data_IF_412389832217
#
_entry.id   IF_412389832217
#
_cell.length_a   1.000
_cell.length_b   1.000
_cell.length_c   1.000
_cell.angle_alpha   90.00
_cell.angle_beta   90.00
_cell.angle_gamma   90.00
#
_symmetry.space_group_name_H-M   'P 1'
#
loop_
_entity.id
_entity.type
_entity.pdbx_description
1 polymer ?
#
# COMPACT_ATOMS: atom_id res chain seq x y z
N UNK A 1 -51.00 -40.52 -29.43
CA UNK A 1 -50.30 -40.25 -28.14
C UNK A 1 -48.66 -40.11 -28.18
N UNK A 2 -48.01 -38.99 -28.14
CA UNK A 2 -46.76 -38.56 -27.89
C UNK A 2 -46.40 -37.69 -26.97
N UNK A 3 -46.05 -38.39 -26.33
CA UNK A 3 -45.53 -37.18 -24.20
C UNK A 3 -44.56 -36.37 -24.84
N UNK A 4 -44.82 -35.14 -25.22
CA UNK A 4 -43.24 -34.08 -25.11
C UNK A 4 -42.59 -34.16 -23.91
N UNK A 5 -41.57 -34.48 -23.64
CA UNK A 5 -40.94 -34.15 -22.32
C UNK A 5 -39.89 -33.16 -22.76
N UNK A 6 -40.48 -31.69 -22.01
CA UNK A 6 -39.41 -30.91 -21.67
C UNK A 6 -38.24 -30.55 -20.50
N UNK A 7 -37.36 -30.96 -21.27
CA UNK A 7 -36.22 -30.73 -20.43
C UNK A 7 -35.58 -29.91 -20.05
N UNK A 8 -36.17 -29.37 -18.70
CA UNK A 8 -35.55 -27.93 -18.33
C UNK A 8 -33.97 -28.07 -17.96
N UNK A 9 -32.88 -27.61 -18.83
CA UNK A 9 -31.67 -27.30 -18.27
C UNK A 9 -31.88 -25.95 -17.31
N UNK A 10 -31.33 -26.16 -15.85
CA UNK A 10 -30.96 -25.80 -15.08
C UNK A 10 -29.44 -25.54 -15.13
N UNK A 11 -29.05 -23.92 -15.19
CA UNK A 11 -28.51 -23.45 -15.64
C UNK A 11 -27.67 -22.69 -14.10
N UNK A 12 -27.16 -23.47 -13.49
CA UNK A 12 -26.59 -23.53 -12.44
C UNK A 12 -25.51 -21.86 -12.43
N UNK A 13 -25.53 -20.63 -11.44
CA UNK A 13 -24.68 -19.82 -12.11
C UNK A 13 -23.79 -20.40 -10.57
N UNK A 14 -22.66 -20.33 -10.73
CA UNK A 14 -21.51 -20.71 -9.82
C UNK A 14 -21.01 -19.02 -9.51
N UNK A 15 -21.66 -18.65 -8.85
CA UNK A 15 -21.19 -17.03 -8.26
C UNK A 15 -19.87 -17.40 -7.32
N UNK A 16 -18.53 -17.55 -7.77
CA UNK A 16 -17.34 -17.04 -7.87
C UNK A 16 -17.70 -16.33 -6.33
N UNK A 17 -17.16 -16.08 -5.22
CA UNK A 17 -16.51 -15.95 -4.23
C UNK A 17 -15.79 -15.15 -4.44
N UNK A 18 -15.44 -14.03 -4.80
CA UNK A 18 -14.26 -12.86 -4.98
C UNK A 18 -13.55 -13.01 -3.79
N UNK A 19 -12.95 -12.81 -3.55
CA UNK A 19 -12.03 -12.25 -1.89
C UNK A 19 -12.78 -11.03 -1.54
N UNK A 20 -13.76 -10.57 -1.13
CA UNK A 20 -14.33 -9.47 -0.78
C UNK A 20 -12.86 -8.67 0.49
N UNK A 21 -12.16 -8.22 0.79
CA UNK A 21 -11.20 -7.94 1.53
C UNK A 21 -12.22 -7.84 3.22
N UNK A 22 -11.79 -8.43 4.20
CA UNK A 22 -12.88 -8.38 5.10
C UNK A 22 -11.86 -8.21 6.72
N UNK A 23 -12.85 -8.19 7.64
CA UNK A 23 -12.31 -7.67 9.07
C UNK A 23 -11.45 -8.69 9.39
N UNK A 24 -10.01 -8.54 9.41
CA UNK A 24 -8.98 -9.51 9.97
C UNK A 24 -7.79 -9.38 8.90
N UNK A 25 -7.75 -9.00 7.46
CA UNK A 25 -6.70 -8.98 6.92
C UNK A 25 -5.39 -8.53 7.66
N UNK A 26 -4.29 -9.15 7.83
CA UNK A 26 -2.83 -8.69 8.55
C UNK A 26 -2.05 -7.93 7.19
N UNK A 27 -1.91 -6.99 7.31
CA UNK A 27 -1.27 -6.01 5.96
C UNK A 27 0.05 -6.33 6.56
N UNK A 28 1.09 -7.21 5.83
CA UNK A 28 2.69 -7.71 6.24
C UNK A 28 3.37 -6.51 6.05
N UNK A 29 4.03 -5.56 7.24
CA UNK A 29 4.65 -4.54 7.17
C UNK A 29 5.74 -5.07 6.36
N UNK A 30 6.91 -3.78 6.30
CA UNK A 30 8.08 -4.28 5.83
C UNK A 30 8.27 -2.52 4.58
N UNK A 31 9.63 -3.18 4.17
CA UNK A 31 10.57 -2.12 2.89
C UNK A 31 10.58 -2.59 2.09
N UNK A 32 10.23 -2.02 0.95
CA UNK A 32 9.74 -2.24 -0.43
C UNK A 32 10.78 -0.87 -0.96
N UNK A 33 11.37 -1.38 -2.32
CA UNK A 33 12.28 -0.75 -2.97
C UNK A 33 12.21 -0.70 -4.39
N UNK A 34 11.56 0.39 -4.73
CA UNK A 34 11.12 0.78 -6.25
C UNK A 34 12.30 0.44 -7.31
N UNK A 35 13.12 0.31 -7.48
CA UNK A 35 13.88 -0.27 -7.69
C UNK A 35 14.53 0.75 -9.10
N UNK A 36 14.42 2.38 -8.95
CA UNK A 36 14.80 3.41 -9.24
C UNK A 36 13.65 4.48 -9.96
N UNK A 37 13.56 5.54 -9.34
CA UNK A 37 13.24 6.87 -9.54
C UNK A 37 11.49 7.00 -10.13
N UNK A 38 10.81 6.31 -10.24
CA UNK A 38 9.60 6.53 -10.71
C UNK A 38 8.49 7.00 -10.34
N UNK A 39 8.47 7.62 -8.80
CA UNK A 39 8.08 9.04 -8.20
C UNK A 39 9.48 9.91 -7.66
N UNK A 40 9.35 10.95 -8.34
CA UNK A 40 9.56 12.10 -7.68
C UNK A 40 8.88 12.72 -6.30
N UNK A 41 9.46 13.59 -5.35
CA UNK A 41 9.02 14.10 -4.20
C UNK A 41 8.10 15.39 -4.72
N UNK A 42 8.31 15.89 -6.12
CA UNK A 42 7.36 16.49 -6.53
C UNK A 42 5.79 16.40 -6.66
N UNK A 43 5.90 15.27 -7.63
CA UNK A 43 4.73 14.01 -7.60
C UNK A 43 4.27 13.69 -7.02
N UNK A 44 4.72 13.22 -6.31
CA UNK A 44 4.27 12.64 -4.39
C UNK A 44 3.58 13.71 -3.83
N UNK A 45 4.13 14.78 -3.25
CA UNK A 45 3.76 16.13 -2.94
C UNK A 45 1.96 16.86 -3.69
N UNK A 46 2.27 16.29 -4.52
CA UNK A 46 1.16 16.78 -5.79
C UNK A 46 -0.16 16.00 -5.31
N UNK A 47 0.23 14.62 -5.17
CA UNK A 47 -0.66 13.34 -5.40
C UNK A 47 -0.71 12.66 -4.12
N UNK A 48 -0.21 12.96 -2.58
CA UNK A 48 -0.42 12.39 -1.41
C UNK A 48 -0.56 12.98 -0.51
N UNK A 49 -1.59 12.95 0.07
CA UNK A 49 -1.72 13.47 1.78
C UNK A 49 -0.97 12.65 2.90
N UNK A 50 0.13 13.57 3.09
CA UNK A 50 1.10 13.27 3.88
C UNK A 50 1.80 14.39 5.23
N UNK A 51 2.12 13.93 5.91
CA UNK A 51 2.93 14.81 7.06
C UNK A 51 4.60 15.16 6.97
N UNK A 52 5.53 15.70 7.35
CA UNK A 52 6.55 15.73 7.31
C UNK A 52 6.63 15.01 8.26
N UNK A 53 8.16 14.62 8.11
CA UNK A 53 9.12 13.60 9.54
C UNK A 53 10.08 14.50 9.86
N UNK A 54 10.62 14.72 11.55
CA UNK A 54 11.86 15.35 11.84
C UNK A 54 13.40 14.60 11.11
N UNK A 55 12.80 13.05 11.60
CA UNK A 55 13.26 12.02 11.19
C UNK A 55 12.88 10.87 10.27
N UNK A 56 13.63 9.77 9.66
CA UNK A 56 13.64 8.86 9.43
C UNK A 56 13.72 7.70 9.96
N UNK A 57 13.06 5.99 9.97
CA UNK A 57 13.05 4.49 10.44
C UNK A 57 14.66 4.55 10.06
N UNK A 58 15.30 4.07 11.41
CA UNK A 58 16.47 3.32 11.53
C UNK A 58 17.68 3.14 10.87
N UNK A 59 16.89 2.45 9.82
CA UNK A 59 17.68 1.83 9.05
C UNK A 59 17.81 2.50 7.48
N UNK A 60 17.55 3.78 7.26
CA UNK A 60 17.51 4.70 6.36
C UNK A 60 18.74 5.69 7.10
N UNK A 61 19.36 6.40 6.56
CA UNK A 61 20.52 7.08 6.64
C UNK A 61 19.95 8.69 6.33
N UNK A 62 19.96 8.98 7.65
CA UNK A 62 19.06 10.44 7.44
C UNK A 62 19.76 11.53 7.31
N UNK A 63 21.84 11.58 6.56
CA UNK A 63 22.49 12.63 5.93
C UNK A 63 21.75 12.25 4.66
N UNK A 64 21.26 10.82 3.95
CA UNK A 64 21.31 10.96 2.18
C UNK A 64 19.70 11.50 2.00
N UNK A 65 18.76 10.85 3.21
CA UNK A 65 17.54 10.97 2.47
C UNK A 65 16.54 11.66 3.45
N UNK A 66 15.48 12.12 3.28
CA UNK A 66 14.53 12.96 3.87
C UNK A 66 12.96 11.94 3.89
N UNK A 67 12.26 11.93 5.22
CA UNK A 67 11.23 10.99 4.91
C UNK A 67 9.74 11.91 5.47
N UNK A 68 8.84 11.37 5.10
CA UNK A 68 7.47 11.66 4.64
C UNK A 68 6.29 10.26 5.51
N UNK A 69 5.50 10.47 5.82
CA UNK A 69 4.01 9.61 6.27
C UNK A 69 2.79 9.73 5.58
N UNK A 70 2.32 9.02 5.18
CA UNK A 70 1.01 8.97 5.11
C UNK A 70 0.06 7.74 5.72
N UNK A 71 -0.91 8.07 6.30
CA UNK A 71 -1.84 6.82 6.51
C UNK A 71 -2.80 6.30 5.58
N UNK A 72 -2.55 5.28 5.40
CA UNK A 72 -3.64 4.63 4.16
C UNK A 72 -3.85 3.17 4.26
N UNK A 73 -4.88 2.58 4.27
CA UNK A 73 -4.94 1.16 3.90
C UNK A 73 -5.31 0.23 5.95
N UNK A 74 -5.21 1.25 6.39
CA UNK A 74 -5.37 0.90 8.19
C UNK A 74 -3.59 0.62 8.61
N UNK A 75 -2.51 0.88 7.65
CA UNK A 75 -1.27 0.64 7.84
C UNK A 75 -0.91 2.58 7.94
N UNK A 76 0.66 2.91 8.30
CA UNK A 76 1.67 3.65 8.16
C UNK A 76 2.54 3.60 7.19
N UNK A 77 2.94 4.60 5.97
CA UNK A 77 3.29 4.44 4.81
C UNK A 77 4.67 5.63 5.03
N UNK A 78 6.06 5.19 5.37
CA UNK A 78 6.99 6.29 5.49
C UNK A 78 7.76 5.97 4.30
N UNK A 79 8.03 7.48 3.16
CA UNK A 79 8.48 7.61 1.89
C UNK A 79 9.39 8.05 2.31
N UNK A 80 10.95 7.43 1.63
CA UNK A 80 12.34 8.11 1.94
C UNK A 80 12.80 8.20 0.53
N UNK A 81 12.95 9.54 0.80
CA UNK A 81 13.22 10.42 -0.85
C UNK A 81 14.74 10.52 -0.81
N UNK A 82 15.61 10.54 -2.01
CA UNK A 82 17.09 11.18 -1.84
C UNK A 82 17.27 12.86 -1.71
N UNK A 83 17.68 13.24 -1.24
CA UNK A 83 17.85 14.77 -1.00
C UNK A 83 18.27 15.51 -2.10
N UNK A 84 19.20 14.72 -3.13
CA UNK A 84 19.60 15.11 -4.23
C UNK A 84 19.21 14.82 -5.63
N UNK A 85 18.85 15.73 -6.68
CA UNK A 85 18.89 15.63 -7.85
C UNK A 85 16.75 15.58 -7.85
N UNK A 86 16.18 15.36 -8.29
CA UNK A 86 15.08 15.41 -8.66
C UNK A 86 14.17 14.63 -7.09
N UNK A 87 15.09 14.51 -6.68
CA UNK A 87 14.50 13.49 -4.90
C UNK A 87 13.67 12.74 -5.39
N UNK A 88 14.00 11.58 -5.83
CA UNK A 88 13.27 10.27 -6.53
C UNK A 88 13.21 9.60 -5.11
N UNK A 89 12.12 8.50 -5.04
CA UNK A 89 11.79 7.66 -3.93
C UNK A 89 12.72 6.60 -3.89
N UNK A 90 13.45 6.43 -2.66
CA UNK A 90 14.19 5.42 -2.80
C UNK A 90 14.14 4.07 -1.84
N UNK A 91 12.58 4.09 -0.94
CA UNK A 91 12.39 3.45 -0.25
C UNK A 91 10.84 3.48 0.59
N UNK A 92 9.99 2.65 0.80
CA UNK A 92 8.71 2.84 1.28
C UNK A 92 9.29 1.96 2.34
N UNK A 93 8.56 2.41 3.61
CA UNK A 93 8.79 1.29 4.57
C UNK A 93 6.81 1.06 5.64
N UNK A 94 6.42 0.32 5.62
CA UNK A 94 5.12 0.47 5.89
C UNK A 94 5.06 -0.26 7.18
N UNK A 95 4.37 0.07 8.38
CA UNK A 95 3.98 -0.43 9.45
C UNK A 95 2.49 -0.62 9.79
N UNK A 96 2.01 -1.93 10.73
CA UNK A 96 0.73 -1.77 10.75
C UNK A 96 0.34 -1.18 11.93
N UNK A 97 -0.88 -0.19 12.19
CA UNK A 97 -1.25 0.71 13.17
C UNK A 97 -1.69 0.22 14.27
N UNK A 98 -0.96 -0.03 14.94
CA UNK A 98 -1.24 -0.59 16.65
C UNK A 98 -1.57 -0.15 17.62
N UNK A 99 -1.86 -0.10 18.98
CA UNK A 99 -1.60 0.38 19.88
C UNK A 99 -0.45 0.96 20.35
N UNK A 100 -0.33 2.46 20.39
CA UNK A 100 1.15 3.15 21.04
C UNK A 100 2.43 3.19 19.40
N UNK A 101 1.47 3.54 17.80
CA UNK A 101 1.88 3.66 16.79
C UNK A 101 2.98 5.20 16.84
N UNK A 102 4.22 5.33 17.24
CA UNK A 102 5.75 6.23 16.92
C UNK A 102 6.45 6.05 17.45
N UNK A 103 7.38 5.44 17.84
CA UNK A 103 8.59 5.55 18.53
C UNK A 103 9.71 6.46 17.99
N UNK A 104 9.97 7.14 17.00
CA UNK A 104 10.86 7.86 17.06
C UNK A 104 10.42 9.62 16.87
#
# INVERSE_FOLDING_TARGET
MKKLAFVTVLLTLAAGAAPASGPGESHSGGTFYPGGGVLTYEMFEAAVEHADLEGCPAEFDTDAVFCRITLANDMAHVFAFAHDGDQPLLAIKSYELGDGFLPF
#
